data_IF_299930382764
#
_entry.id   IF_299930382764
#
_cell.length_a   1.000
_cell.length_b   1.000
_cell.length_c   1.000
_cell.angle_alpha   90.00
_cell.angle_beta   90.00
_cell.angle_gamma   90.00
#
_symmetry.space_group_name_H-M   'P 1'
#
loop_
_entity.id
_entity.type
_entity.pdbx_description
1 polymer ?
#
# COMPACT_ATOMS: atom_id res chain seq x y z
N UNK A 1 22.55 44.67 -27.09
CA UNK A 1 22.01 44.62 -26.06
C UNK A 1 21.53 43.15 -25.55
N UNK A 2 22.07 42.20 -24.86
CA UNK A 2 21.45 41.21 -24.18
C UNK A 2 20.89 41.07 -22.53
N UNK A 3 19.65 40.57 -23.06
CA UNK A 3 19.28 40.72 -21.26
C UNK A 3 19.86 39.65 -20.61
N UNK A 4 19.88 39.76 -19.14
CA UNK A 4 20.04 39.09 -18.37
C UNK A 4 19.00 37.77 -17.99
N UNK A 5 19.43 36.30 -18.65
CA UNK A 5 18.78 35.35 -17.84
C UNK A 5 19.00 35.36 -16.92
N UNK A 6 17.92 35.90 -15.69
CA UNK A 6 17.73 35.53 -14.41
C UNK A 6 17.41 33.59 -14.00
N UNK A 7 18.24 32.93 -14.35
CA UNK A 7 17.90 31.77 -13.99
C UNK A 7 17.72 31.67 -12.59
N UNK A 8 16.32 31.03 -12.88
CA UNK A 8 15.30 30.79 -11.84
C UNK A 8 15.74 29.66 -10.63
N UNK A 9 16.97 29.75 -9.79
CA UNK A 9 17.01 28.61 -8.99
C UNK A 9 15.94 27.82 -8.45
N UNK A 10 15.76 26.96 -9.17
CA UNK A 10 14.48 25.65 -8.16
C UNK A 10 15.20 25.28 -7.11
N UNK A 11 14.40 25.44 -6.13
CA UNK A 11 14.86 24.89 -4.78
C UNK A 11 15.08 23.23 -5.18
N UNK A 12 16.28 22.86 -4.50
CA UNK A 12 16.56 21.49 -5.19
C UNK A 12 15.51 20.55 -3.38
N UNK A 13 15.14 19.41 -4.08
CA UNK A 13 14.29 18.38 -3.51
C UNK A 13 15.09 17.86 -2.34
N UNK A 14 14.29 18.38 -0.81
CA UNK A 14 14.92 17.62 0.53
C UNK A 14 13.80 16.11 0.36
N UNK A 15 14.66 15.15 0.18
CA UNK A 15 14.10 13.42 -0.06
C UNK A 15 14.18 13.51 1.39
N UNK A 16 12.84 12.76 1.82
CA UNK A 16 12.72 12.39 2.70
C UNK A 16 11.77 13.62 3.84
N UNK A 17 11.59 14.46 3.59
CA UNK A 17 10.78 16.06 4.15
C UNK A 17 9.15 16.02 4.17
N UNK A 18 8.46 16.67 5.28
CA UNK A 18 7.57 16.62 5.15
C UNK A 18 6.94 17.15 3.12
N UNK A 19 5.97 16.69 2.49
CA UNK A 19 5.66 17.15 1.64
C UNK A 19 4.99 18.28 1.60
N UNK A 20 3.91 18.44 3.11
CA UNK A 20 3.09 19.46 2.83
C UNK A 20 3.46 20.91 3.15
N UNK A 21 3.79 21.53 2.06
CA UNK A 21 4.67 22.83 2.31
C UNK A 21 3.88 24.01 3.71
N UNK A 22 4.86 24.75 4.27
CA UNK A 22 4.05 25.28 5.54
C UNK A 22 3.49 26.47 5.16
N UNK A 23 3.85 27.39 3.90
CA UNK A 23 3.32 28.59 3.82
C UNK A 23 1.96 28.03 2.46
N UNK A 24 0.92 28.59 3.12
CA UNK A 24 -0.85 28.09 2.77
C UNK A 24 -0.65 28.33 1.29
N UNK A 25 -0.53 29.28 0.20
CA UNK A 25 -0.94 29.66 -0.76
C UNK A 25 -1.81 28.42 -2.08
N UNK A 26 -1.07 27.50 -1.62
CA UNK A 26 -1.98 26.21 -2.12
C UNK A 26 -2.75 25.71 -1.09
N UNK A 27 -3.81 25.39 -1.24
CA UNK A 27 -5.29 25.42 -0.45
C UNK A 27 -4.92 24.15 0.80
N UNK A 28 -5.30 24.25 2.12
CA UNK A 28 -4.77 24.25 3.71
C UNK A 28 -5.18 22.39 3.55
N UNK A 29 -4.45 21.30 2.72
CA UNK A 29 -4.64 20.18 2.35
C UNK A 29 -2.91 19.38 3.42
N UNK A 30 -3.38 19.44 5.03
CA UNK A 30 -2.20 18.82 5.19
C UNK A 30 -2.15 16.97 4.80
N UNK A 31 -0.86 16.97 4.03
CA UNK A 31 -1.03 15.27 3.79
C UNK A 31 -0.25 14.52 5.07
N UNK A 32 -0.95 14.36 5.92
CA UNK A 32 -0.31 13.17 6.93
C UNK A 32 0.22 11.91 6.32
N UNK A 33 1.42 11.41 6.92
CA UNK A 33 1.97 10.37 6.57
C UNK A 33 0.78 9.19 6.63
N UNK A 34 1.27 8.35 5.42
CA UNK A 34 0.07 7.33 5.01
C UNK A 34 -0.10 6.18 6.29
N UNK A 35 1.30 5.93 6.89
CA UNK A 35 0.73 4.71 7.72
C UNK A 35 1.16 5.21 9.39
N UNK A 36 0.41 6.52 9.41
CA UNK A 36 0.42 7.43 11.06
C UNK A 36 -0.35 6.12 11.88
N UNK A 37 0.75 5.93 12.58
CA UNK A 37 0.30 5.36 13.94
C UNK A 37 -0.17 5.87 15.06
N UNK A 38 0.29 7.04 15.45
CA UNK A 38 -0.94 8.23 16.33
C UNK A 38 -1.60 8.65 16.20
N UNK A 39 -2.22 9.05 14.54
CA UNK A 39 -3.55 9.50 14.13
C UNK A 39 -4.14 8.12 12.75
N UNK A 40 -4.67 7.08 13.63
CA UNK A 40 -5.81 6.57 12.84
C UNK A 40 -6.34 6.83 11.75
N UNK A 41 -7.33 7.90 12.22
CA UNK A 41 -7.93 8.91 11.45
C UNK A 41 -7.54 9.43 10.53
N UNK A 42 -6.78 9.66 10.00
CA UNK A 42 -5.62 10.56 9.14
C UNK A 42 -4.66 9.30 8.52
N UNK A 43 -4.40 8.18 9.09
CA UNK A 43 -3.82 7.07 8.07
C UNK A 43 -4.54 6.56 7.24
N UNK A 44 -3.80 5.94 5.97
CA UNK A 44 -4.58 5.55 4.75
C UNK A 44 -5.17 6.40 3.98
N UNK A 45 -4.43 7.85 4.24
CA UNK A 45 -4.91 8.40 2.82
C UNK A 45 -4.00 9.02 2.29
N UNK A 46 -4.25 9.05 0.41
CA UNK A 46 -3.26 9.54 -0.19
C UNK A 46 -4.24 10.72 -0.41
N UNK A 47 -2.76 11.51 -1.52
CA UNK A 47 -2.77 12.85 -1.87
C UNK A 47 -3.47 12.27 -3.36
N UNK A 48 -4.81 13.29 -3.93
CA UNK A 48 -5.55 12.73 -5.38
C UNK A 48 -5.26 14.20 -6.06
N UNK A 49 -4.17 14.37 -6.92
CA UNK A 49 -3.02 15.27 -7.27
C UNK A 49 -4.25 15.47 -8.83
N UNK A 50 -4.93 16.17 -8.93
CA UNK A 50 -5.79 16.61 -9.87
C UNK A 50 -6.03 17.98 -9.91
N UNK A 51 -6.97 18.92 -10.82
CA UNK A 51 -7.35 20.31 -10.66
C UNK A 51 -7.93 20.71 -8.87
N UNK A 52 -7.79 20.15 -7.95
CA UNK A 52 -7.88 20.18 -6.69
C UNK A 52 -7.18 18.90 -6.05
N UNK A 53 -6.42 19.23 -4.77
CA UNK A 53 -5.78 18.54 -3.95
C UNK A 53 -6.59 18.55 -2.80
N UNK A 54 -6.67 16.79 -2.74
CA UNK A 54 -7.88 16.37 -2.10
C UNK A 54 -7.36 14.71 -1.05
N UNK A 55 -7.18 14.90 0.06
CA UNK A 55 -7.21 13.65 0.36
C UNK A 55 -8.46 12.69 0.71
N UNK A 56 -7.96 11.56 -0.01
CA UNK A 56 -8.92 10.46 -0.19
C UNK A 56 -8.35 9.24 0.17
N UNK A 57 -9.53 8.45 1.07
CA UNK A 57 -9.34 7.27 2.08
C UNK A 57 -9.16 6.17 0.68
N UNK A 58 -8.25 5.38 1.42
CA UNK A 58 -7.41 4.19 0.72
C UNK A 58 -8.60 3.18 0.63
N UNK A 59 -9.13 2.79 -0.12
CA UNK A 59 -10.30 1.61 -0.41
C UNK A 59 -9.55 0.41 -1.11
N UNK A 60 -8.02 0.38 -1.38
CA UNK A 60 -7.16 -0.88 -1.89
C UNK A 60 -7.60 -2.32 -1.12
N UNK A 61 -7.74 -2.19 -0.07
CA UNK A 61 -7.94 -3.58 0.48
C UNK A 61 -9.55 -4.05 0.28
N UNK A 62 -10.49 -3.24 0.06
CA UNK A 62 -11.96 -3.74 -0.81
C UNK A 62 -11.84 -4.03 -2.04
N UNK A 63 -10.59 -3.29 -2.65
CA UNK A 63 -10.55 -3.75 -4.04
C UNK A 63 -10.42 -4.35 -4.99
N UNK A 64 -11.25 -5.31 -5.27
CA UNK A 64 -11.08 -7.05 -6.05
C UNK A 64 -9.44 -7.10 -6.39
N UNK A 65 -9.43 -6.12 -7.62
CA UNK A 65 -8.16 -6.67 -8.43
C UNK A 65 -6.69 -6.35 -7.15
N UNK A 66 -6.99 -5.69 -6.40
CA UNK A 66 -5.68 -5.71 -5.03
C UNK A 66 -5.68 -7.08 -4.54
N UNK A 67 -7.03 -7.62 -4.25
CA UNK A 67 -7.63 -8.74 -3.12
C UNK A 67 -6.89 -10.04 -3.72
N UNK A 68 -7.27 -10.01 -5.21
CA UNK A 68 -6.77 -11.19 -6.38
C UNK A 68 -5.32 -11.33 -6.12
N UNK A 69 -4.17 -10.62 -6.33
CA UNK A 69 -3.11 -10.21 -6.60
C UNK A 69 -2.40 -10.42 -5.36
N UNK A 70 -2.57 -9.49 -4.21
CA UNK A 70 -2.22 -10.28 -2.92
C UNK A 70 -2.79 -11.67 -2.79
N UNK A 71 -3.79 -12.55 -2.97
CA UNK A 71 -3.68 -13.56 -2.60
C UNK A 71 -2.57 -14.67 -3.42
N UNK A 72 -2.51 -14.14 -5.07
CA UNK A 72 -1.53 -14.85 -5.75
C UNK A 72 -0.18 -14.35 -5.57
N UNK A 73 0.21 -13.39 -5.62
CA UNK A 73 1.69 -12.93 -4.73
C UNK A 73 1.70 -13.64 -3.16
N UNK A 74 0.65 -13.92 -2.44
CA UNK A 74 1.39 -14.87 -0.93
C UNK A 74 1.34 -16.20 -1.57
N UNK A 75 0.32 -16.61 -2.54
CA UNK A 75 0.89 -18.16 -2.93
C UNK A 75 2.56 -18.61 -3.85
N UNK A 76 2.83 -17.25 -4.22
CA UNK A 76 3.73 -17.30 -5.43
C UNK A 76 5.18 -17.00 -4.63
N UNK A 77 5.17 -16.53 -3.48
CA UNK A 77 6.57 -15.79 -2.75
C UNK A 77 6.65 -16.67 -1.22
N UNK A 78 5.10 -17.10 -0.66
CA UNK A 78 4.97 -17.23 1.02
C UNK A 78 4.21 -18.74 0.62
N UNK A 79 3.96 -19.43 -0.53
CA UNK A 79 3.48 -20.69 -0.20
C UNK A 79 1.85 -21.00 0.14
N UNK A 80 1.11 -19.62 -0.24
CA UNK A 80 -0.43 -19.40 0.97
C UNK A 80 -1.24 -19.82 -0.45
N UNK A 81 -1.23 -20.81 -0.49
CA UNK A 81 -2.13 -21.09 -2.04
C UNK A 81 -3.37 -22.14 -1.23
N UNK A 82 -3.99 -21.73 -0.45
CA UNK A 82 -5.55 -22.62 -0.04
C UNK A 82 -6.40 -22.58 -1.28
N UNK A 83 -6.58 -20.86 -1.51
CA UNK A 83 -8.06 -20.66 -2.89
C UNK A 83 -8.01 -21.19 -3.75
N UNK A 84 -6.48 -22.19 -4.19
CA UNK A 84 -6.62 -23.62 -5.13
C UNK A 84 -7.32 -24.38 -5.09
N UNK A 85 -7.55 -24.91 -4.13
CA UNK A 85 -7.88 -26.26 -3.30
C UNK A 85 -9.30 -26.47 -3.23
N UNK A 86 -9.66 -25.64 -3.12
CA UNK A 86 -11.18 -25.17 -3.31
C UNK A 86 -12.06 -26.09 -1.42
N UNK A 87 -13.52 -26.04 -1.51
CA UNK A 87 -14.19 -26.61 -0.38
C UNK A 87 -14.20 -27.83 -0.23
N UNK A 88 -13.65 -28.39 -1.53
CA UNK A 88 -12.98 -30.07 -2.15
C UNK A 88 -12.01 -30.18 -1.59
N UNK A 89 -10.96 -29.96 -1.19
CA UNK A 89 -9.96 -30.00 -0.55
C UNK A 89 -9.54 -30.42 0.83
N UNK A 90 -10.29 -29.71 1.56
CA UNK A 90 -10.76 -30.76 3.22
C UNK A 90 -11.27 -32.31 2.98
N UNK A 91 -11.02 -32.83 2.09
CA UNK A 91 -10.52 -34.50 2.66
C UNK A 91 -9.47 -34.31 3.38
N UNK A 92 -9.73 -35.07 4.98
CA UNK A 92 -9.35 -35.56 5.89
C UNK A 92 -8.20 -36.48 5.46
N UNK A 93 -7.10 -36.52 5.19
CA UNK A 93 -5.57 -37.35 5.24
C UNK A 93 -5.66 -38.11 7.05
N UNK A 94 -6.93 -38.92 6.68
CA UNK A 94 -6.96 -39.81 7.61
C UNK A 94 -6.96 -41.16 7.09
N UNK A 95 -5.67 -41.78 7.20
CA UNK A 95 -5.32 -42.85 7.44
C UNK A 95 -4.15 -43.60 6.53
N UNK A 96 -3.47 -43.46 7.19
CA UNK A 96 -2.05 -44.77 6.94
C UNK A 96 -2.22 -44.82 8.44
N UNK A 97 -2.88 -45.82 9.03
CA UNK A 97 -2.95 -46.74 10.18
C UNK A 97 -1.93 -47.89 9.87
N UNK A 98 -1.17 -48.16 10.76
CA UNK A 98 -0.47 -49.45 11.09
C UNK A 98 0.80 -49.60 10.58
N UNK A 99 1.97 -49.74 11.01
CA UNK A 99 3.37 -50.34 11.41
C UNK A 99 3.82 -50.50 13.13
N UNK A 100 3.01 -51.46 13.16
CA UNK A 100 3.27 -52.65 14.43
C UNK A 100 4.83 -52.03 15.66
N UNK A 101 4.51 -52.55 16.49
CA UNK A 101 5.73 -52.36 17.68
C UNK A 101 6.76 -53.58 16.98
N UNK A 102 8.24 -53.63 17.37
CA UNK A 102 8.77 -54.25 17.86
C UNK A 102 10.10 -52.68 17.99
N UNK A 103 10.58 -52.55 19.58
CA UNK A 103 11.59 -53.71 19.97
C UNK A 103 11.92 -52.43 21.23
#
# INVERSE_FOLDING_TARGET
>A
PRLPVHAVQLPQPRYGSNPTPNNSRINQTIWHPYNDRDNPQQARKFLNIDRRLRLVRDKLPANYYYRLWRTVFGCLYYFECDFLYGDEGKGTVEGANGSKNLQ
#
